data_IF_573851583795
#
_entry.id   IF_573851583795
#
_cell.length_a   1.000
_cell.length_b   1.000
_cell.length_c   1.000
_cell.angle_alpha   90.00
_cell.angle_beta   90.00
_cell.angle_gamma   90.00
#
_symmetry.space_group_name_H-M   'P 1'
#
loop_
_entity.id
_entity.type
_entity.pdbx_description
1 polymer ?
#
# COMPACT_ATOMS: atom_id res chain seq x y z
N UNK A 1 -33.57 -9.92 -13.47
CA UNK A 1 -32.26 -9.43 -13.47
C UNK A 1 -31.35 -10.56 -13.25
N UNK A 2 -30.20 -10.78 -13.49
CA UNK A 2 -29.05 -11.83 -13.21
C UNK A 2 -28.22 -10.86 -13.16
N UNK A 3 -27.19 -10.35 -11.91
CA UNK A 3 -26.01 -9.83 -11.37
C UNK A 3 -25.24 -10.16 -11.48
N UNK A 4 -23.93 -10.69 -12.22
CA UNK A 4 -22.73 -11.45 -12.33
C UNK A 4 -22.04 -10.29 -11.72
N UNK A 5 -21.18 -10.80 -10.54
CA UNK A 5 -19.86 -9.88 -10.08
C UNK A 5 -18.85 -10.70 -10.73
N UNK A 6 -18.00 -9.64 -11.32
CA UNK A 6 -16.67 -10.39 -11.56
C UNK A 6 -15.47 -9.32 -11.15
N UNK A 7 -14.51 -9.91 -10.84
CA UNK A 7 -13.40 -8.92 -10.76
C UNK A 7 -12.75 -9.17 -12.11
N UNK A 8 -12.28 -7.53 -12.34
CA UNK A 8 -11.69 -7.00 -13.64
C UNK A 8 -10.75 -6.39 -13.07
N UNK A 9 -9.45 -6.03 -14.06
CA UNK A 9 -8.21 -4.84 -13.83
C UNK A 9 -8.91 -3.88 -15.27
N UNK A 10 -8.57 -2.69 -14.74
CA UNK A 10 -8.94 -1.63 -15.93
C UNK A 10 -7.77 -1.42 -16.39
N UNK A 11 -7.30 -1.76 -17.26
CA UNK A 11 -5.99 -1.50 -18.25
C UNK A 11 -6.29 -0.87 -19.63
N UNK A 12 -5.33 0.43 -19.66
CA UNK A 12 -5.48 1.25 -21.34
C UNK A 12 -7.13 1.30 -21.55
N UNK A 13 -7.69 1.68 -21.11
CA UNK A 13 -9.22 2.22 -20.97
C UNK A 13 -10.27 0.99 -21.35
N UNK A 14 -9.82 -0.33 -20.65
CA UNK A 14 -10.32 -1.51 -21.04
C UNK A 14 -10.59 -1.99 -19.69
N UNK A 15 -12.04 -2.66 -19.56
CA UNK A 15 -12.07 -3.67 -18.37
C UNK A 15 -12.12 -4.96 -18.92
N UNK A 16 -10.84 -5.76 -17.99
CA UNK A 16 -10.63 -6.77 -18.28
C UNK A 16 -10.81 -8.07 -17.37
N UNK A 17 -11.87 -8.88 -17.50
CA UNK A 17 -12.20 -9.65 -16.61
C UNK A 17 -10.69 -10.51 -16.01
N UNK A 18 -10.73 -11.32 -14.85
CA UNK A 18 -9.53 -12.06 -14.39
C UNK A 18 -9.84 -13.40 -14.97
N UNK A 19 -11.66 -13.90 -14.62
CA UNK A 19 -11.88 -15.07 -14.94
C UNK A 19 -12.89 -14.70 -16.43
N UNK A 20 -13.00 -16.01 -17.50
CA UNK A 20 -13.60 -16.05 -18.36
C UNK A 20 -15.22 -15.67 -18.29
N UNK A 21 -16.20 -14.54 -19.04
CA UNK A 21 -17.43 -14.61 -18.55
C UNK A 21 -17.73 -15.52 -19.95
N UNK A 22 -18.78 -16.58 -19.48
CA UNK A 22 -19.75 -16.87 -20.90
C UNK A 22 -21.06 -16.40 -21.15
N UNK A 23 -21.22 -14.81 -21.60
CA UNK A 23 -21.86 -14.34 -22.08
C UNK A 23 -22.52 -14.95 -23.36
N UNK A 24 -24.00 -14.30 -24.30
CA UNK A 24 -23.85 -14.43 -25.36
C UNK A 24 -23.09 -12.99 -26.27
N UNK A 25 -23.06 -13.27 -27.34
CA UNK A 25 -22.51 -12.43 -28.54
C UNK A 25 -23.58 -11.30 -28.84
N UNK A 26 -22.88 -9.80 -28.60
CA UNK A 26 -23.54 -9.00 -28.70
C UNK A 26 -24.34 -8.36 -27.88
N UNK A 27 -24.74 -9.15 -26.49
CA UNK A 27 -24.90 -8.11 -25.26
C UNK A 27 -24.72 -7.15 -24.76
N UNK A 28 -25.98 -6.62 -24.64
CA UNK A 28 -25.70 -5.29 -23.60
C UNK A 28 -25.36 -5.07 -22.14
N UNK A 29 -24.46 -4.15 -21.68
CA UNK A 29 -24.33 -4.89 -20.26
C UNK A 29 -24.22 -3.99 -19.22
N UNK A 30 -25.41 -3.69 -18.25
CA UNK A 30 -24.91 -2.68 -17.18
C UNK A 30 -23.29 -2.92 -16.23
N UNK A 31 -22.48 -1.89 -15.95
CA UNK A 31 -21.55 -2.09 -15.25
C UNK A 31 -21.25 -1.36 -14.35
N UNK A 32 -21.58 -2.02 -12.85
CA UNK A 32 -21.66 -1.72 -11.70
C UNK A 32 -19.66 -1.99 -11.06
N UNK A 33 -19.24 -0.55 -11.05
CA UNK A 33 -17.47 -0.75 -10.46
C UNK A 33 -17.64 -0.42 -9.00
N UNK A 34 -16.79 -1.60 -8.70
CA UNK A 34 -16.73 -1.20 -7.16
C UNK A 34 -14.94 -1.20 -6.94
N UNK A 35 -14.68 0.17 -6.62
CA UNK A 35 -13.19 -0.67 -6.51
C UNK A 35 -12.37 -1.14 -5.34
N UNK A 36 -11.91 -2.30 -5.55
CA UNK A 36 -11.84 -3.06 -4.46
C UNK A 36 -9.77 -2.73 -4.28
N UNK A 37 -9.76 -1.84 -3.36
CA UNK A 37 -8.23 -1.60 -3.00
C UNK A 37 -7.70 -2.76 -2.73
N UNK A 38 -6.55 -3.00 -3.85
CA UNK A 38 -5.19 -4.32 -3.84
C UNK A 38 -4.90 -4.11 -2.25
N UNK A 39 -5.09 -5.06 -1.39
CA UNK A 39 -3.66 -5.19 -0.32
C UNK A 39 -2.87 -5.55 -1.25
N UNK A 40 -2.09 -4.71 -1.06
CA UNK A 40 -0.49 -4.56 -1.18
C UNK A 40 -0.26 -4.24 -2.86
N UNK A 41 -0.34 -2.84 -2.62
CA UNK A 41 0.58 -1.93 -3.28
C UNK A 41 1.43 -1.51 -2.65
N UNK A 42 2.63 -3.24 -2.34
CA UNK A 42 3.96 -2.32 -1.66
C UNK A 42 4.61 -2.05 -2.86
N UNK A 43 4.79 -0.41 -2.17
CA UNK A 43 5.86 0.04 -2.27
C UNK A 43 6.90 -0.81 -2.04
N UNK A 44 8.23 -0.89 -3.00
CA UNK A 44 9.00 -1.62 -2.48
C UNK A 44 9.94 -0.36 -1.75
N UNK A 45 9.15 -0.64 -0.44
CA UNK A 45 9.79 -0.19 0.50
C UNK A 45 10.81 -1.02 1.22
N UNK A 46 11.71 -0.72 2.51
CA UNK A 46 12.50 -1.32 2.35
C UNK A 46 11.55 -2.24 3.68
N UNK A 47 10.74 -2.44 4.13
CA UNK A 47 9.87 -3.39 4.40
C UNK A 47 9.45 -4.80 4.31
N UNK A 48 9.71 -4.89 2.98
CA UNK A 48 9.74 -6.14 2.07
C UNK A 48 11.11 -6.87 2.26
N UNK A 49 11.99 -6.35 2.74
CA UNK A 49 13.42 -7.03 3.01
C UNK A 49 13.23 -7.27 4.35
N UNK A 50 13.00 -6.86 5.47
CA UNK A 50 12.76 -6.94 6.89
C UNK A 50 11.74 -7.14 7.58
N UNK A 51 10.51 -8.12 7.10
CA UNK A 51 9.39 -8.33 7.66
C UNK A 51 8.89 -7.67 9.82
N UNK A 52 9.67 -7.69 10.14
CA UNK A 52 10.06 -7.72 11.50
C UNK A 52 9.76 -5.85 11.28
N UNK A 53 10.27 -5.08 10.48
CA UNK A 53 9.93 -3.99 10.54
C UNK A 53 8.22 -3.44 9.87
N UNK A 54 7.49 -4.43 9.45
CA UNK A 54 6.19 -4.13 9.31
C UNK A 54 5.38 -4.45 10.58
N UNK A 55 5.94 -4.94 11.48
CA UNK A 55 5.49 -5.27 12.94
C UNK A 55 5.78 -4.32 13.94
N UNK A 56 6.27 -2.94 13.27
CA UNK A 56 6.62 -2.15 14.32
C UNK A 56 5.57 -0.66 13.93
N UNK A 57 4.83 -0.53 15.29
CA UNK A 57 3.50 0.53 15.23
C UNK A 57 3.85 2.33 15.14
N UNK A 58 3.09 2.78 14.85
CA UNK A 58 3.40 3.92 14.43
C UNK A 58 3.72 4.73 16.45
N UNK A 59 3.53 4.17 17.56
CA UNK A 59 4.07 4.62 18.48
C UNK A 59 5.10 4.53 18.75
N UNK A 60 5.81 2.85 18.52
CA UNK A 60 6.71 2.96 18.89
C UNK A 60 8.21 3.85 17.53
N UNK A 61 7.45 3.62 16.75
CA UNK A 61 8.17 4.87 15.46
C UNK A 61 8.45 6.02 16.15
N UNK A 62 7.39 6.65 16.76
CA UNK A 62 7.51 7.99 17.44
C UNK A 62 8.12 7.67 18.45
N UNK A 63 8.07 6.95 19.26
CA UNK A 63 9.44 7.01 20.42
C UNK A 63 10.60 6.81 19.78
N UNK A 64 11.20 5.66 19.15
CA UNK A 64 12.41 5.77 18.61
C UNK A 64 12.68 7.17 18.03
N UNK A 65 12.06 7.88 17.33
CA UNK A 65 12.60 9.22 16.71
C UNK A 65 12.67 10.35 17.76
N UNK A 66 11.70 10.11 18.57
CA UNK A 66 11.93 11.04 19.76
C UNK A 66 13.22 10.91 20.57
N UNK A 67 13.86 9.64 20.68
CA UNK A 67 15.35 8.88 21.09
C UNK A 67 16.65 9.08 20.16
N UNK A 68 16.45 9.04 18.68
CA UNK A 68 17.08 9.69 17.76
C UNK A 68 17.10 10.94 18.16
N UNK A 69 16.35 12.27 18.35
CA UNK A 69 16.52 13.29 18.29
C UNK A 69 17.35 14.03 19.52
N UNK A 70 17.05 13.53 20.61
CA UNK A 70 17.97 13.03 21.94
C UNK A 70 19.03 12.98 21.26
N UNK A 71 19.50 12.15 21.01
CA UNK A 71 20.96 11.29 20.44
C UNK A 71 21.34 12.37 20.07
N UNK A 72 20.96 12.89 18.76
CA UNK A 72 21.44 13.98 17.70
C UNK A 72 22.02 15.04 18.59
N UNK A 73 21.02 16.13 19.62
CA UNK A 73 21.00 17.09 20.35
C UNK A 73 22.09 16.62 21.02
N UNK A 74 22.22 15.83 21.99
CA UNK A 74 23.54 15.79 22.74
C UNK A 74 24.97 15.33 22.01
N UNK A 75 24.58 15.06 21.26
CA UNK A 75 26.08 14.64 20.36
C UNK A 75 26.64 16.72 19.72
N UNK A 76 25.83 16.75 19.14
CA UNK A 76 25.79 18.09 18.88
C UNK A 76 26.19 19.45 19.92
N UNK A 77 25.62 19.26 21.47
CA UNK A 77 25.55 19.94 22.27
C UNK A 77 27.58 19.38 22.65
N UNK A 78 28.00 18.29 22.43
CA UNK A 78 29.20 17.72 22.74
C UNK A 78 30.68 17.83 22.02
N UNK A 79 30.08 17.90 20.47
CA UNK A 79 30.70 18.82 19.81
C UNK A 79 31.00 20.69 20.49
N UNK A 80 30.55 21.10 20.27
CA UNK A 80 30.18 22.29 20.60
C UNK A 80 31.15 22.71 21.82
N UNK A 81 31.31 22.05 22.82
CA UNK A 81 32.08 21.87 24.07
C UNK A 81 33.63 21.36 24.23
N UNK A 82 33.59 20.65 22.59
CA UNK A 82 34.89 20.61 22.46
C UNK A 82 35.88 21.59 21.37
N UNK A 83 35.37 22.47 20.61
CA UNK A 83 36.09 23.39 20.21
C UNK A 83 36.53 24.77 21.42
#
# INVERSE_FOLDING_TARGET
>A
METITVQAVFRDGILRPKTRLNLPENIVVEVQVKTIAEKGGTKKTLFGAFPELEAITDDEMLEAKGLWDQSLRKQARLLKEAE
#
